data_IF_970211260919
#
_entry.id   IF_970211260919
#
_cell.length_a   1.000
_cell.length_b   1.000
_cell.length_c   1.000
_cell.angle_alpha   90.00
_cell.angle_beta   90.00
_cell.angle_gamma   90.00
#
_symmetry.space_group_name_H-M   'P 1'
#
loop_
_entity.id
_entity.type
_entity.pdbx_description
1 polymer ?
#
# COMPACT_ATOMS: atom_id res chain seq x y z
N UNK A 1 -2.14 -11.70 27.13
CA UNK A 1 -2.54 -12.19 25.99
C UNK A 1 -2.86 -11.52 24.66
N UNK A 2 -4.04 -10.50 24.91
CA UNK A 2 -4.28 -9.75 23.82
C UNK A 2 -3.44 -8.91 22.75
N UNK A 3 -2.08 -8.55 23.08
CA UNK A 3 -1.03 -7.81 22.79
C UNK A 3 -0.54 -8.91 21.49
N UNK A 4 -0.32 -10.38 21.83
CA UNK A 4 0.51 -11.18 21.20
C UNK A 4 -0.31 -11.61 19.99
N UNK A 5 -1.43 -11.65 19.72
CA UNK A 5 -2.41 -11.69 18.78
C UNK A 5 -2.03 -10.45 17.33
N UNK A 6 -2.13 -9.59 17.77
CA UNK A 6 -2.20 -7.48 17.69
C UNK A 6 -0.68 -7.93 16.75
N UNK A 7 0.52 -8.37 17.47
CA UNK A 7 1.77 -8.14 16.59
C UNK A 7 1.82 -9.96 15.88
N UNK A 8 1.39 -10.54 15.86
CA UNK A 8 1.22 -11.86 15.10
C UNK A 8 0.20 -11.64 13.67
N UNK A 9 -0.63 -10.82 14.14
CA UNK A 9 -1.41 -10.18 12.87
C UNK A 9 -0.56 -9.32 11.93
N UNK A 10 0.01 -8.45 12.85
CA UNK A 10 0.52 -7.29 12.19
C UNK A 10 1.76 -7.72 11.22
N UNK A 11 2.49 -8.83 12.17
CA UNK A 11 3.95 -9.42 11.63
C UNK A 11 3.20 -10.25 10.19
N UNK A 12 2.54 -10.52 10.38
CA UNK A 12 1.62 -11.91 9.36
C UNK A 12 1.15 -10.97 8.22
N UNK A 13 0.54 -10.05 7.76
CA UNK A 13 0.07 -8.91 6.66
C UNK A 13 0.74 -8.19 6.72
N UNK A 14 1.36 -7.58 7.33
CA UNK A 14 2.12 -6.32 7.22
C UNK A 14 4.07 -6.82 7.19
N UNK A 15 4.45 -7.75 7.53
CA UNK A 15 5.61 -8.00 7.45
C UNK A 15 6.20 -6.91 8.80
N UNK A 16 7.46 -8.07 9.26
CA UNK A 16 8.22 -7.60 10.38
C UNK A 16 8.81 -5.68 9.74
N UNK A 17 9.39 -4.93 11.23
CA UNK A 17 10.06 -3.79 9.96
C UNK A 17 10.87 -4.32 10.21
N UNK A 18 11.95 -4.93 9.08
CA UNK A 18 13.45 -5.18 9.19
C UNK A 18 13.81 -4.15 9.82
N UNK A 19 14.55 -4.72 11.42
CA UNK A 19 15.94 -3.71 12.07
C UNK A 19 16.77 -2.90 10.80
N UNK A 20 17.54 -3.42 10.31
CA UNK A 20 18.02 -2.88 8.84
C UNK A 20 17.56 -2.09 7.97
N UNK A 21 16.37 -1.65 7.91
CA UNK A 21 15.63 -0.94 7.38
C UNK A 21 14.62 0.26 7.69
N UNK A 22 14.68 -0.27 8.94
CA UNK A 22 14.07 1.03 10.12
C UNK A 22 14.81 2.68 10.18
N UNK A 23 16.13 1.96 10.17
CA UNK A 23 16.84 3.42 10.27
C UNK A 23 16.76 4.20 8.86
N UNK A 24 16.84 2.74 7.66
CA UNK A 24 16.63 4.24 5.95
C UNK A 24 15.11 4.69 5.95
N UNK A 25 14.19 4.08 6.59
CA UNK A 25 12.40 5.06 6.68
C UNK A 25 13.03 5.82 7.49
N UNK A 26 13.56 5.70 8.16
CA UNK A 26 13.80 7.18 8.91
C UNK A 26 14.70 7.86 8.79
N UNK A 27 15.56 7.90 7.66
CA UNK A 27 16.59 8.32 7.20
C UNK A 27 15.95 9.03 6.22
N UNK A 28 15.14 8.78 5.53
CA UNK A 28 13.89 9.32 3.97
C UNK A 28 13.13 10.24 4.38
N UNK A 29 12.56 10.55 6.28
CA UNK A 29 12.01 11.40 6.62
C UNK A 29 12.62 12.66 6.59
N UNK A 30 12.45 13.81 6.16
CA UNK A 30 13.34 15.27 5.43
C UNK A 30 14.03 15.04 4.69
N UNK A 31 13.58 14.30 3.44
CA UNK A 31 14.14 14.04 1.93
C UNK A 31 12.82 14.63 1.14
N UNK A 32 13.30 15.81 0.08
CA UNK A 32 12.29 16.18 -0.80
C UNK A 32 11.39 15.32 -1.48
N UNK A 33 10.14 15.25 -1.52
CA UNK A 33 9.43 13.93 -2.58
C UNK A 33 9.44 14.66 -3.68
N UNK A 34 9.44 14.10 -4.67
CA UNK A 34 8.54 14.58 -5.91
C UNK A 34 7.05 14.83 -5.39
N UNK A 35 6.34 16.01 -6.42
CA UNK A 35 5.56 16.13 -6.26
C UNK A 35 4.26 15.08 -6.27
N UNK A 36 4.64 14.33 -7.52
CA UNK A 36 3.82 13.12 -7.85
C UNK A 36 3.96 11.90 -6.65
N UNK A 37 5.10 12.08 -5.90
CA UNK A 37 5.22 11.56 -4.86
C UNK A 37 4.64 11.87 -3.79
N UNK A 38 4.04 13.00 -3.65
CA UNK A 38 3.72 13.44 -2.33
C UNK A 38 2.05 13.34 -2.98
N UNK A 39 1.55 13.39 -4.45
CA UNK A 39 0.46 13.51 -4.70
C UNK A 39 -0.47 11.80 -4.70
N UNK A 40 0.85 10.65 -5.03
CA UNK A 40 0.25 9.42 -4.80
C UNK A 40 0.18 9.17 -3.22
N UNK A 41 1.05 9.48 -2.37
CA UNK A 41 0.45 9.08 -0.78
C UNK A 41 -0.77 9.99 -0.55
N UNK A 42 -1.14 10.91 -1.41
CA UNK A 42 -2.55 11.51 -0.73
C UNK A 42 -3.63 10.48 -1.13
N UNK A 43 -3.52 9.83 -2.81
CA UNK A 43 -4.47 9.44 -3.24
C UNK A 43 -4.19 7.95 -2.66
N UNK A 44 -3.16 7.42 -2.07
CA UNK A 44 -3.44 6.24 -1.50
C UNK A 44 -4.14 6.34 -0.21
N UNK A 45 -4.06 7.67 0.47
CA UNK A 45 -4.85 7.72 1.54
C UNK A 45 -6.47 7.25 1.17
N UNK A 46 -6.94 7.81 -0.14
CA UNK A 46 -8.10 8.26 -0.30
C UNK A 46 -8.73 6.40 -0.50
N UNK A 47 -7.45 5.72 -1.48
CA UNK A 47 -8.07 4.59 -1.47
C UNK A 47 -8.20 3.86 -0.47
N UNK A 48 -7.42 4.00 0.37
CA UNK A 48 -7.69 2.71 1.77
C UNK A 48 -8.85 3.46 2.53
N UNK A 49 -9.18 4.87 2.42
CA UNK A 49 -10.44 5.45 3.05
C UNK A 49 -11.68 5.25 2.31
N UNK A 50 -12.03 5.11 1.07
CA UNK A 50 -12.73 4.36 0.05
C UNK A 50 -12.97 2.69 0.31
N UNK A 51 -11.93 1.93 0.50
CA UNK A 51 -11.81 0.33 0.34
C UNK A 51 -12.71 0.11 2.15
N UNK A 52 -12.41 0.22 3.04
CA UNK A 52 -12.18 -0.34 4.40
C UNK A 52 -11.93 1.27 5.60
N UNK A 53 -12.77 1.12 6.27
CA UNK A 53 -12.73 2.55 7.17
C UNK A 53 -11.64 1.82 8.37
N UNK A 54 -11.46 0.52 8.23
CA UNK A 54 -11.40 0.03 9.66
C UNK A 54 -9.63 -1.11 9.35
N UNK A 55 -9.79 -0.92 8.08
CA UNK A 55 -8.51 -1.24 7.54
C UNK A 55 -7.04 -0.80 7.20
N UNK A 56 -6.26 -0.89 7.92
CA UNK A 56 -4.63 -0.21 7.90
C UNK A 56 -4.23 0.34 6.47
N UNK A 57 -3.43 1.27 6.10
CA UNK A 57 -3.04 1.55 4.89
C UNK A 57 -1.78 0.17 4.50
N UNK A 58 -2.41 -0.63 3.47
CA UNK A 58 -1.24 -1.42 3.06
C UNK A 58 -0.58 -1.40 1.61
N UNK A 59 0.68 -1.85 1.02
CA UNK A 59 0.64 -1.73 -0.23
C UNK A 59 -0.03 -1.54 -1.48
N UNK A 60 -1.29 -2.58 -0.99
CA UNK A 60 -2.34 -2.20 -2.43
C UNK A 60 -2.97 -0.66 -2.38
N UNK A 61 -2.89 -0.06 -1.07
CA UNK A 61 -3.60 1.25 -1.49
C UNK A 61 -2.48 2.22 -2.43
N UNK A 62 -0.86 1.83 -2.10
CA UNK A 62 0.25 2.93 -2.43
C UNK A 62 0.19 2.23 -3.90
N UNK A 63 -0.25 1.30 -4.59
CA UNK A 63 0.24 0.77 -5.86
C UNK A 63 -0.63 1.77 -5.82
N UNK A 64 -2.40 1.24 -6.02
CA UNK A 64 -3.68 2.07 -6.60
C UNK A 64 -3.30 3.67 -6.73
N UNK A 65 -2.47 4.79 -5.80
CA UNK A 65 -2.08 5.53 -5.19
C UNK A 65 -1.43 6.14 -6.51
N UNK A 66 -0.71 5.12 -6.81
CA UNK A 66 0.59 4.98 -7.77
C UNK A 66 0.31 4.94 -9.10
N UNK A 67 -0.68 4.40 -9.47
CA UNK A 67 -1.57 3.66 -10.89
C UNK A 67 -2.38 5.15 -11.04
N UNK A 68 -3.07 5.54 -10.35
CA UNK A 68 -3.85 6.51 -10.72
C UNK A 68 -2.99 8.03 -10.77
N UNK A 69 -1.69 7.92 -11.41
CA UNK A 69 -1.36 8.83 -11.16
C UNK A 69 -0.98 8.47 -13.06
N UNK A 70 -1.61 9.05 -14.25
CA UNK A 70 -1.18 8.19 -15.66
C UNK A 70 0.29 8.78 -15.91
N UNK A 71 0.27 10.44 -15.64
CA UNK A 71 1.77 11.07 -16.07
C UNK A 71 3.11 10.55 -14.94
N UNK A 72 2.74 10.07 -13.99
CA UNK A 72 4.15 9.54 -13.62
C UNK A 72 4.76 8.12 -14.26
N UNK A 73 6.01 8.76 -13.52
CA UNK A 73 6.98 7.30 -14.13
C UNK A 73 6.50 5.63 -13.36
N UNK A 74 6.42 5.69 -12.68
CA UNK A 74 5.57 4.40 -11.66
C UNK A 74 4.77 4.25 -12.30
N UNK A 75 3.41 4.93 -13.16
CA UNK A 75 2.20 4.62 -13.59
C UNK A 75 3.07 3.61 -15.07
N UNK A 76 3.78 4.72 -15.60
CA UNK A 76 3.84 4.19 -17.24
C UNK A 76 4.80 2.56 -16.77
N UNK A 77 5.85 2.73 -15.85
CA UNK A 77 6.48 1.53 -15.40
C UNK A 77 6.10 0.14 -15.13
N UNK A 78 4.65 0.43 -14.46
CA UNK A 78 3.74 -0.76 -14.53
C UNK A 78 2.73 -1.16 -15.63
N UNK A 79 2.70 -0.25 -15.95
CA UNK A 79 1.86 -0.22 -18.16
C UNK A 79 2.58 -0.96 -18.71
N UNK A 80 4.33 -0.60 -18.95
CA UNK A 80 5.14 -1.21 -19.28
C UNK A 80 5.20 -3.03 -19.22
N UNK A 81 4.89 -3.03 -18.18
CA UNK A 81 4.88 -4.75 -17.62
C UNK A 81 3.02 -5.15 -17.76
N UNK A 82 2.20 -4.63 -18.10
CA UNK A 82 0.72 -4.85 -18.29
C UNK A 82 -0.31 -4.92 -16.97
N UNK A 83 0.69 -3.88 -16.00
CA UNK A 83 -0.32 -3.62 -14.94
C UNK A 83 -1.11 -2.30 -15.25
N UNK A 84 -2.10 -2.53 -15.14
CA UNK A 84 -3.06 -1.29 -15.16
C UNK A 84 -3.93 -1.04 -13.60
N UNK A 85 -4.44 -0.12 -13.51
CA UNK A 85 -5.06 0.28 -11.78
C UNK A 85 -6.37 -0.39 -12.02
N UNK A 86 -7.33 -0.88 -12.69
CA UNK A 86 -8.25 -1.70 -12.90
C UNK A 86 -8.09 -2.95 -12.15
N UNK A 87 -7.25 -3.20 -13.31
CA UNK A 87 -6.44 -5.27 -12.44
C UNK A 87 -6.08 -5.38 -11.19
N UNK A 88 -5.17 -3.87 -10.67
CA UNK A 88 -4.57 -3.73 -9.62
C UNK A 88 -6.19 -3.73 -8.66
N UNK A 89 -7.16 -3.27 -8.97
CA UNK A 89 -8.15 -3.04 -8.11
C UNK A 89 -9.14 -4.34 -7.91
N UNK A 90 -9.07 -4.69 -8.83
CA UNK A 90 -10.08 -6.45 -8.88
C UNK A 90 -9.04 -7.35 -8.19
N UNK A 91 -7.71 -7.34 -8.57
CA UNK A 91 -6.92 -8.01 -7.79
C UNK A 91 -6.93 -7.91 -6.08
N UNK A 92 -7.21 -7.00 -5.61
CA UNK A 92 -7.08 -6.40 -3.97
C UNK A 92 -8.18 -6.70 -3.77
N UNK A 93 -9.61 -6.90 -4.42
CA UNK A 93 -10.96 -6.91 -3.90
C UNK A 93 -10.82 -8.16 -4.13
N UNK A 94 -10.77 -9.96 -4.96
CA UNK A 94 -10.55 -10.78 -4.98
C UNK A 94 -9.60 -10.79 -3.73
N UNK A 95 -8.84 -10.44 -3.39
CA UNK A 95 -7.73 -10.93 -2.16
C UNK A 95 -8.02 -10.83 -1.27
N UNK A 96 -8.95 -9.79 -1.29
CA UNK A 96 -9.81 -9.29 0.51
C UNK A 96 -10.52 -10.24 0.45
N UNK A 97 -11.30 -10.34 -0.58
CA UNK A 97 -12.68 -11.47 -0.36
C UNK A 97 -12.03 -12.66 0.51
N UNK A 98 -11.10 -13.90 -0.46
CA UNK A 98 -10.34 -14.90 -0.31
C UNK A 98 -9.63 -14.07 1.54
N UNK A 99 -9.00 -13.64 1.96
CA UNK A 99 -8.80 -12.77 3.28
C UNK A 99 -10.12 -12.92 4.51
N UNK A 100 -11.20 -12.74 4.11
CA UNK A 100 -12.49 -12.42 4.70
C UNK A 100 -13.01 -13.50 5.10
N UNK A 101 -12.91 -14.51 4.10
CA UNK A 101 -13.70 -15.67 4.23
C UNK A 101 -12.56 -16.41 5.21
N UNK A 102 -11.23 -15.85 5.88
CA UNK A 102 -10.77 -16.98 7.41
C UNK A 102 -10.87 -16.66 8.45
N UNK A 103 -12.05 -15.04 8.96
CA UNK A 103 -12.15 -15.45 10.21
C UNK A 103 -13.40 -15.47 10.33
#
# INVERSE_FOLDING_TARGET
MALAASITEFELLHGRPRPAHADRVFALWGKPHTPEALRTMELSLAEAEQFHSAYPIGTEHILLGLLAIPESAGCRTMAYFGVDYAQARAARDEIWELLKLTE
#
